data_IF_326546555885
#
_entry.id   IF_326546555885
#
_cell.length_a   1.000
_cell.length_b   1.000
_cell.length_c   1.000
_cell.angle_alpha   90.00
_cell.angle_beta   90.00
_cell.angle_gamma   90.00
#
_symmetry.space_group_name_H-M   'P 1'
#
loop_
_entity.id
_entity.type
_entity.pdbx_description
1 polymer ?
#
# COMPACT_ATOMS: atom_id res chain seq x y z
N UNK A 1 -1.56 4.30 -16.60
CA UNK A 1 -1.10 2.85 -15.88
C UNK A 1 -2.28 1.62 -16.32
N UNK A 2 -1.82 0.59 -16.68
CA UNK A 2 -2.81 -0.60 -17.24
C UNK A 2 -3.26 -1.15 -15.38
N UNK A 3 -4.24 -0.39 -14.92
CA UNK A 3 -5.11 -0.77 -13.68
C UNK A 3 -5.39 -2.56 -14.36
N UNK A 4 -5.21 -3.52 -13.59
CA UNK A 4 -6.20 -4.85 -13.77
C UNK A 4 -6.78 -5.25 -12.60
N UNK A 5 -7.80 -5.85 -13.12
CA UNK A 5 -8.96 -6.69 -11.92
C UNK A 5 -8.64 -7.85 -11.61
N UNK A 6 -7.84 -8.34 -12.53
CA UNK A 6 -7.34 -9.98 -12.43
C UNK A 6 -6.13 -9.88 -11.78
N UNK A 7 -5.43 -8.84 -10.16
CA UNK A 7 -4.40 -9.63 -10.04
C UNK A 7 -4.26 -10.59 -9.07
N UNK A 8 -3.02 -11.54 -9.08
CA UNK A 8 -3.29 -12.57 -8.22
C UNK A 8 -2.41 -12.06 -6.86
N UNK A 9 -2.74 -13.16 -5.87
CA UNK A 9 -2.18 -12.67 -4.29
C UNK A 9 -0.63 -13.14 -4.68
N UNK A 10 0.21 -11.87 -4.50
CA UNK A 10 1.56 -12.13 -4.44
C UNK A 10 2.52 -11.60 -2.72
N UNK A 11 1.14 -11.80 -2.33
CA UNK A 11 1.47 -11.28 -0.07
C UNK A 11 2.62 -12.58 0.30
N UNK A 12 2.83 -13.26 -0.57
CA UNK A 12 4.07 -14.96 -0.03
C UNK A 12 5.21 -13.76 -0.28
N UNK A 13 4.93 -13.33 -1.50
CA UNK A 13 6.26 -12.72 -1.99
C UNK A 13 7.57 -11.68 -1.11
N UNK A 14 6.43 -11.10 -0.65
CA UNK A 14 6.88 -9.94 0.69
C UNK A 14 8.09 -10.45 1.49
N UNK A 15 8.21 -11.95 2.10
CA UNK A 15 9.25 -12.31 2.77
C UNK A 15 10.67 -12.76 1.51
N UNK A 16 10.52 -12.54 0.26
CA UNK A 16 11.84 -12.85 -0.30
C UNK A 16 12.65 -11.52 -0.42
N UNK A 17 13.74 -11.30 -0.27
CA UNK A 17 14.53 -9.78 -0.94
C UNK A 17 15.47 -9.91 -1.76
N UNK A 18 15.22 -11.28 -2.36
CA UNK A 18 16.48 -11.37 -3.27
C UNK A 18 15.86 -11.84 -4.74
N UNK A 19 15.88 -11.42 -5.59
CA UNK A 19 15.20 -12.16 -6.84
C UNK A 19 16.04 -12.12 -8.41
N UNK A 20 15.69 -12.96 -8.74
CA UNK A 20 16.37 -12.92 -10.31
C UNK A 20 15.49 -11.97 -11.43
N UNK A 21 16.43 -11.75 -12.48
CA UNK A 21 15.73 -10.77 -13.08
C UNK A 21 14.07 -11.04 -13.72
N UNK A 22 14.31 -12.15 -13.94
CA UNK A 22 12.91 -12.74 -14.32
C UNK A 22 12.10 -12.59 -13.25
N UNK A 23 12.02 -12.96 -12.16
CA UNK A 23 11.11 -12.84 -10.95
C UNK A 23 10.65 -11.19 -10.49
N UNK A 24 11.80 -10.73 -10.72
CA UNK A 24 11.41 -9.11 -10.64
C UNK A 24 10.68 -8.70 -11.79
N UNK A 25 10.75 -8.56 -12.50
CA UNK A 25 9.84 -8.55 -14.06
C UNK A 25 8.77 -9.27 -14.28
N UNK A 26 8.55 -10.25 -13.60
CA UNK A 26 7.37 -11.05 -13.58
C UNK A 26 6.28 -10.46 -12.53
N UNK A 27 6.95 -9.82 -11.20
CA UNK A 27 6.07 -9.73 -10.25
C UNK A 27 5.62 -8.39 -10.19
N UNK A 28 6.78 -7.38 -10.96
CA UNK A 28 6.02 -5.74 -11.55
C UNK A 28 4.76 -5.72 -12.54
N UNK A 29 4.96 -7.12 -13.13
CA UNK A 29 3.68 -7.15 -14.05
C UNK A 29 2.64 -7.77 -13.48
N UNK A 30 2.53 -8.07 -12.45
CA UNK A 30 1.38 -9.01 -11.70
C UNK A 30 0.98 -9.99 -12.22
N UNK A 31 2.54 -10.83 -12.40
CA UNK A 31 2.19 -12.13 -12.73
C UNK A 31 3.11 -12.82 -11.31
N UNK A 32 2.30 -14.34 -10.66
CA UNK A 32 3.28 -15.12 -9.82
C UNK A 32 4.36 -15.57 -10.50
N UNK A 33 5.79 -15.70 -9.90
CA UNK A 33 6.72 -16.67 -10.76
C UNK A 33 6.91 -17.51 -10.26
N UNK A 34 6.25 -18.27 -9.30
CA UNK A 34 5.57 -20.32 -9.12
C UNK A 34 4.78 -20.83 -10.01
N UNK A 35 3.38 -19.32 -10.74
CA UNK A 35 2.74 -20.27 -11.79
C UNK A 35 3.39 -20.50 -13.01
N UNK A 36 4.72 -20.07 -13.14
CA UNK A 36 5.03 -20.32 -14.55
C UNK A 36 6.70 -20.91 -14.35
N UNK A 37 6.95 -22.34 -14.38
CA UNK A 37 8.20 -23.14 -14.15
C UNK A 37 9.22 -22.51 -14.90
N UNK A 38 8.87 -22.21 -16.32
CA UNK A 38 9.86 -21.85 -17.19
C UNK A 38 9.97 -20.24 -17.22
N UNK A 39 9.55 -19.18 -16.35
CA UNK A 39 9.80 -17.80 -16.40
C UNK A 39 9.53 -16.89 -17.32
N UNK A 40 9.56 -15.77 -17.83
CA UNK A 40 9.55 -15.67 -18.81
C UNK A 40 8.76 -15.91 -20.15
N UNK A 41 9.84 -17.23 -20.53
CA UNK A 41 9.40 -17.95 -21.49
C UNK A 41 7.97 -18.89 -21.56
N UNK A 42 7.85 -19.34 -20.66
CA UNK A 42 6.39 -20.17 -19.80
C UNK A 42 5.42 -19.02 -20.10
N UNK A 43 5.61 -17.80 -19.18
CA UNK A 43 4.45 -16.83 -19.91
C UNK A 43 3.94 -16.22 -21.39
N UNK A 44 5.62 -16.31 -21.67
CA UNK A 44 5.05 -15.69 -23.35
C UNK A 44 4.44 -16.98 -24.05
N UNK A 45 4.81 -18.43 -23.89
CA UNK A 45 4.15 -19.42 -24.91
C UNK A 45 2.84 -19.56 -23.78
N UNK A 46 2.71 -19.28 -22.54
CA UNK A 46 1.31 -19.33 -22.62
C UNK A 46 0.27 -18.26 -22.87
N UNK A 47 0.70 -17.33 -23.51
CA UNK A 47 0.53 -15.96 -23.97
C UNK A 47 -0.37 -15.03 -22.99
N UNK A 48 0.15 -15.66 -21.85
CA UNK A 48 -0.78 -14.63 -20.44
C UNK A 48 -0.65 -13.26 -21.36
N UNK A 49 -1.62 -12.35 -21.18
CA UNK A 49 -2.19 -11.26 -21.41
C UNK A 49 -0.72 -10.06 -21.19
N UNK A 50 0.02 -10.31 -20.10
CA UNK A 50 1.04 -9.04 -19.58
C UNK A 50 2.66 -9.97 -20.03
N UNK A 51 2.65 -10.68 -20.85
CA UNK A 51 3.99 -11.35 -21.29
C UNK A 51 4.69 -10.16 -21.53
N UNK A 52 4.36 -9.55 -22.73
CA UNK A 52 5.32 -8.51 -22.96
C UNK A 52 5.86 -7.10 -22.48
N UNK A 53 4.53 -7.08 -21.02
CA UNK A 53 5.38 -6.32 -20.32
C UNK A 53 6.29 -6.68 -19.43
N UNK A 54 6.37 -7.55 -19.00
CA UNK A 54 7.41 -8.65 -18.25
C UNK A 54 8.37 -8.79 -19.26
N UNK A 55 8.63 -8.97 -19.78
CA UNK A 55 9.56 -9.17 -21.12
C UNK A 55 10.25 -7.35 -21.33
N UNK A 56 9.20 -6.44 -21.45
CA UNK A 56 9.92 -5.59 -21.11
C UNK A 56 10.87 -4.75 -20.28
N UNK A 57 10.01 -5.06 -19.55
CA UNK A 57 10.24 -4.52 -17.50
C UNK A 57 12.06 -5.49 -17.57
N UNK A 58 12.02 -6.84 -17.93
CA UNK A 58 13.27 -7.43 -17.68
C UNK A 58 14.48 -7.17 -18.76
N UNK A 59 13.74 -6.14 -19.98
CA UNK A 59 15.11 -5.59 -20.50
C UNK A 59 14.93 -4.26 -19.98
N UNK A 60 14.67 -3.59 -19.37
CA UNK A 60 14.58 -2.54 -18.59
C UNK A 60 15.49 -2.82 -17.47
N UNK A 61 15.39 -3.87 -16.59
CA UNK A 61 16.42 -3.79 -15.72
C UNK A 61 17.43 -4.25 -16.24
N UNK A 62 17.83 -5.12 -16.97
CA UNK A 62 19.26 -5.16 -17.92
C UNK A 62 20.10 -4.00 -18.22
N UNK A 63 19.31 -3.06 -18.82
CA UNK A 63 19.47 -1.56 -19.02
C UNK A 63 19.99 -1.50 -18.19
N UNK A 64 19.57 -0.96 -16.94
CA UNK A 64 19.52 -0.39 -15.74
C UNK A 64 20.77 -0.72 -14.65
N UNK A 65 21.45 -2.01 -15.03
CA UNK A 65 22.41 -3.18 -14.46
C UNK A 65 23.39 -2.54 -15.71
N UNK A 66 23.49 -2.51 -16.52
CA UNK A 66 24.17 -1.95 -17.82
C UNK A 66 24.80 -0.75 -17.29
N UNK A 67 24.05 0.22 -17.12
CA UNK A 67 24.07 1.71 -16.72
C UNK A 67 24.62 2.07 -15.44
N UNK A 68 24.92 0.80 -14.38
CA UNK A 68 25.21 0.89 -13.10
C UNK A 68 24.17 2.06 -11.92
N UNK A 69 22.62 2.17 -12.87
CA UNK A 69 21.75 2.66 -11.86
C UNK A 69 21.12 1.45 -10.95
N UNK A 70 20.59 0.40 -11.55
CA UNK A 70 20.73 -1.18 -10.63
C UNK A 70 21.81 -2.19 -10.54
N UNK A 71 21.87 -1.67 -9.40
CA UNK A 71 23.37 -2.77 -8.68
C UNK A 71 23.31 -3.93 -8.59
N UNK A 72 23.53 -5.16 -9.13
CA UNK A 72 22.70 -6.64 -8.52
C UNK A 72 23.70 -7.20 -7.72
N UNK A 73 23.49 -8.07 -7.04
CA UNK A 73 23.98 -8.39 -6.02
C UNK A 73 25.29 -9.48 -6.56
N UNK A 74 24.43 -10.51 -7.36
CA UNK A 74 25.55 -11.30 -8.51
C UNK A 74 24.79 -10.86 -9.99
N UNK A 75 26.16 -10.82 -11.18
CA UNK A 75 25.78 -10.74 -12.04
C UNK A 75 26.50 -11.71 -12.86
N UNK A 76 25.61 -12.43 -13.65
CA UNK A 76 26.02 -13.17 -14.52
C UNK A 76 25.64 -13.94 -16.17
N UNK A 77 26.43 -14.50 -16.74
CA UNK A 77 26.07 -14.76 -17.90
C UNK A 77 25.90 -16.30 -18.39
N UNK A 78 25.24 -16.82 -19.67
CA UNK A 78 25.07 -17.98 -19.92
C UNK A 78 26.19 -17.97 -21.25
N UNK A 79 26.65 -19.51 -20.98
CA UNK A 79 27.64 -20.08 -22.53
C UNK A 79 27.18 -21.33 -22.62
N UNK A 80 26.94 -21.63 -23.92
CA UNK A 80 27.33 -23.07 -24.01
C UNK A 80 28.76 -23.99 -24.41
N UNK A 81 28.98 -24.77 -23.25
CA UNK A 81 29.79 -25.81 -23.49
C UNK A 81 29.66 -26.74 -24.45
N UNK A 82 30.35 -27.14 -25.63
CA UNK A 82 30.51 -28.87 -25.61
C UNK A 82 30.22 -28.48 -26.82
N UNK A 83 29.42 -29.52 -27.67
CA UNK A 83 29.46 -29.81 -28.91
C UNK A 83 27.92 -29.44 -28.83
N UNK A 84 26.99 -29.66 -29.91
CA UNK A 84 25.67 -29.23 -30.41
C UNK A 84 24.82 -30.39 -29.61
N UNK A 85 25.27 -31.48 -29.13
CA UNK A 85 24.65 -32.76 -29.03
C UNK A 85 24.39 -33.01 -27.61
N UNK A 86 25.94 -32.71 -27.11
CA UNK A 86 26.51 -32.98 -25.98
C UNK A 86 26.95 -32.15 -24.97
N UNK A 87 26.47 -30.67 -25.10
CA UNK A 87 27.26 -29.60 -24.43
C UNK A 87 25.89 -29.29 -23.28
N UNK A 88 26.61 -28.68 -22.38
CA UNK A 88 25.36 -27.84 -21.57
C UNK A 88 25.44 -26.79 -20.93
N UNK A 89 24.79 -25.47 -20.36
CA UNK A 89 24.67 -24.36 -20.12
C UNK A 89 25.64 -24.21 -18.96
N UNK A 90 26.82 -23.13 -19.19
CA UNK A 90 27.72 -22.89 -18.12
C UNK A 90 27.67 -21.40 -17.51
N UNK A 91 27.38 -21.21 -16.19
CA UNK A 91 26.90 -19.57 -15.88
C UNK A 91 28.52 -19.28 -15.14
N UNK A 92 28.88 -17.85 -15.86
CA UNK A 92 29.98 -17.61 -15.10
C UNK A 92 29.76 -16.02 -14.83
N UNK A 93 30.48 -15.37 -13.84
CA UNK A 93 30.30 -14.35 -13.41
C UNK A 93 30.81 -13.30 -14.47
N UNK A 94 30.22 -12.16 -14.66
CA UNK A 94 30.37 -10.72 -15.07
C UNK A 94 30.05 -9.60 -15.09
N UNK A 95 31.33 -9.08 -14.93
CA UNK A 95 30.86 -7.35 -15.13
C UNK A 95 29.69 -6.65 -15.67
N UNK A 96 29.32 -6.05 -14.71
CA UNK A 96 28.20 -5.46 -15.04
C UNK A 96 27.82 -4.38 -16.54
N UNK A 97 29.29 -3.85 -16.46
CA UNK A 97 29.98 -3.26 -17.98
C UNK A 97 30.62 -3.86 -19.19
N UNK A 98 30.12 -4.98 -19.14
CA UNK A 98 30.57 -6.14 -19.84
C UNK A 98 30.13 -6.47 -20.96
N UNK A 99 30.04 -5.60 -22.19
CA UNK A 99 29.18 -5.89 -23.27
C UNK A 99 29.66 -7.17 -24.12
N UNK A 100 30.63 -7.93 -23.53
CA UNK A 100 30.76 -8.94 -24.85
C UNK A 100 29.82 -10.66 -24.49
N UNK A 101 29.46 -9.96 -23.66
CA UNK A 101 28.82 -11.33 -22.51
C UNK A 101 27.05 -10.66 -22.77
N UNK A 102 26.09 -11.47 -22.28
CA UNK A 102 24.75 -11.26 -22.20
C UNK A 102 24.73 -11.37 -21.11
N UNK A 103 23.50 -10.87 -20.08
CA UNK A 103 23.20 -10.76 -18.82
C UNK A 103 22.39 -12.12 -18.59
N UNK A 104 22.74 -12.93 -17.70
CA UNK A 104 21.17 -14.11 -17.47
C UNK A 104 20.43 -13.41 -16.93
N UNK A 105 19.14 -13.46 -17.19
CA UNK A 105 17.42 -13.17 -16.48
C UNK A 105 17.61 -14.30 -15.12
N UNK A 106 17.89 -15.07 -15.56
CA UNK A 106 17.09 -16.35 -14.56
C UNK A 106 18.72 -16.43 -13.54
N UNK A 107 19.40 -16.21 -13.85
CA UNK A 107 20.54 -16.42 -12.86
C UNK A 107 21.05 -14.66 -11.89
N UNK A 108 21.22 -13.97 -13.25
CA UNK A 108 21.62 -12.79 -12.04
C UNK A 108 20.56 -11.89 -10.55
N UNK A 109 21.05 -11.96 -9.55
CA UNK A 109 20.09 -11.70 -8.51
C UNK A 109 20.64 -10.07 -7.78
N UNK A 110 19.45 -9.73 -7.90
CA UNK A 110 19.30 -8.38 -7.56
C UNK A 110 18.13 -7.81 -6.37
N UNK A 111 18.81 -7.45 -5.20
CA UNK A 111 17.88 -6.93 -4.04
C UNK A 111 16.28 -5.89 -4.11
N UNK A 112 15.52 -6.58 -3.53
CA UNK A 112 13.99 -6.01 -3.50
C UNK A 112 13.81 -4.35 -3.42
N UNK A 113 15.48 -3.88 -2.41
CA UNK A 113 15.45 -2.37 -2.02
C UNK A 113 16.30 -1.83 -3.51
N UNK A 114 17.24 -2.33 -4.39
CA UNK A 114 17.52 -2.15 -5.40
C UNK A 114 16.60 -2.29 -6.68
N UNK A 115 15.45 -3.12 -6.78
CA UNK A 115 14.67 -2.69 -7.68
C UNK A 115 13.86 -1.90 -7.34
N UNK A 116 13.31 -1.27 -6.34
CA UNK A 116 12.55 -0.57 -5.45
C UNK A 116 12.97 1.12 -5.94
N UNK A 117 14.22 1.41 -5.32
CA UNK A 117 14.98 2.38 -5.55
C UNK A 117 15.34 2.63 -7.13
N UNK A 118 15.11 1.83 -8.17
CA UNK A 118 15.27 2.56 -9.95
C UNK A 118 13.69 2.40 -9.97
N UNK A 119 12.31 1.46 -9.40
CA UNK A 119 11.33 1.57 -9.60
C UNK A 119 11.08 3.52 -9.44
N UNK A 120 11.84 3.97 -8.44
CA UNK A 120 11.25 5.01 -7.92
C UNK A 120 11.97 6.42 -8.75
N UNK A 121 13.37 6.09 -9.33
CA UNK A 121 13.67 6.76 -10.02
C UNK A 121 13.80 7.05 -11.27
N UNK A 122 13.41 6.34 -11.90
CA UNK A 122 13.01 5.91 -13.11
C UNK A 122 11.81 5.96 -13.69
N UNK A 123 10.87 6.29 -12.69
CA UNK A 123 9.73 6.13 -12.53
C UNK A 123 8.38 5.25 -13.74
N UNK A 124 9.20 3.74 -13.44
CA UNK A 124 8.84 3.03 -14.36
C UNK A 124 7.41 2.10 -13.99
N UNK A 125 6.75 2.28 -15.05
CA UNK A 125 5.58 1.64 -14.76
C UNK A 125 5.29 0.48 -14.49
N UNK A 126 4.32 0.17 -13.00
CA UNK A 126 4.42 -1.66 -13.63
C UNK A 126 2.55 -1.49 -13.07
N UNK A 127 2.40 -2.86 -12.83
CA UNK A 127 1.17 -3.44 -12.69
C UNK A 127 0.52 -2.77 -11.36
N UNK A 128 -0.31 -2.14 -11.44
CA UNK A 128 -1.12 -2.32 -9.72
C UNK A 128 -2.78 -2.25 -9.69
N UNK A 129 -2.85 -2.78 -8.58
CA UNK A 129 -4.44 -2.74 -8.17
C UNK A 129 -5.16 -1.67 -8.29
N UNK A 130 -6.22 -1.57 -8.79
CA UNK A 130 -6.93 -0.53 -8.44
C UNK A 130 -7.32 -0.17 -7.70
N UNK A 131 -6.50 1.45 -7.01
CA UNK A 131 -7.00 1.99 -5.97
C UNK A 131 -8.46 1.97 -5.90
N UNK A 132 -8.70 1.47 -4.55
CA UNK A 132 -10.46 1.36 -3.90
C UNK A 132 -10.75 2.83 -4.35
N UNK A 133 -11.88 2.91 -5.09
CA UNK A 133 -12.56 3.67 -5.57
C UNK A 133 -12.51 4.66 -4.18
N UNK A 134 -12.22 6.21 -4.49
CA UNK A 134 -12.53 6.81 -3.26
C UNK A 134 -14.04 6.67 -3.37
N UNK A 135 -14.80 6.38 -2.31
CA UNK A 135 -16.05 6.23 -1.79
C UNK A 135 -16.37 8.20 -1.77
N UNK A 136 -16.70 8.33 -2.81
CA UNK A 136 -16.89 9.84 -2.93
C UNK A 136 -18.49 9.43 -2.16
N UNK A 137 -18.37 9.73 -0.53
CA UNK A 137 -19.45 9.67 0.24
C UNK A 137 -20.48 11.17 -0.08
N UNK A 138 -20.96 10.48 -1.23
CA UNK A 138 -22.14 11.45 -1.86
C UNK A 138 -23.53 10.42 -1.24
N UNK A 139 -23.97 11.39 -0.62
CA UNK A 139 -25.51 10.72 0.59
C UNK A 139 -25.56 10.14 1.33
N UNK A 140 -25.75 10.27 2.42
CA UNK A 140 -26.59 9.69 3.33
C UNK A 140 -28.13 9.67 2.99
N UNK A 141 -28.27 8.33 1.94
CA UNK A 141 -29.60 7.80 1.70
C UNK A 141 -29.85 6.72 3.03
N UNK A 142 -31.11 7.76 3.88
CA UNK A 142 -31.48 6.94 4.82
C UNK A 142 -32.00 5.56 4.05
N UNK A 143 -31.54 4.24 4.35
CA UNK A 143 -31.80 2.78 4.35
C UNK A 143 -33.17 2.89 5.28
N UNK A 144 -34.16 3.00 4.74
CA UNK A 144 -35.23 2.63 5.58
C UNK A 144 -35.39 0.94 5.78
N UNK A 145 -34.75 0.75 6.87
CA UNK A 145 -34.48 -0.91 7.49
C UNK A 145 -36.44 -0.97 7.89
N UNK A 146 -37.21 -1.50 6.47
CA UNK A 146 -37.99 -2.28 6.97
C UNK A 146 -38.25 -3.82 6.86
N UNK A 147 -37.01 -4.39 6.41
CA UNK A 147 -36.75 -5.54 7.15
C UNK A 147 -35.90 -5.86 8.44
N UNK A 148 -36.80 -5.63 9.65
CA UNK A 148 -36.61 -5.88 10.81
C UNK A 148 -37.04 -7.38 10.57
N UNK A 149 -35.83 -8.25 11.19
CA UNK A 149 -35.93 -9.36 11.41
C UNK A 149 -35.93 -9.50 12.60
N UNK A 150 -37.12 -9.78 12.87
CA UNK A 150 -36.74 -10.35 14.97
C UNK A 150 -36.19 -11.38 15.28
N UNK A 151 -34.92 -11.09 15.44
CA UNK A 151 -34.07 -12.34 16.33
C UNK A 151 -33.96 -11.77 17.58
N UNK A 152 -35.21 -12.18 18.07
CA UNK A 152 -35.43 -12.60 20.07
C UNK A 152 -33.80 -12.58 20.53
N UNK A 153 -33.09 -12.16 21.86
CA UNK A 153 -32.46 -12.24 21.73
C UNK A 153 -32.23 -13.93 22.55
N UNK A 154 -31.73 -14.71 22.23
CA UNK A 154 -31.24 -15.83 23.20
C UNK A 154 -30.34 -15.78 24.34
N UNK A 155 -30.65 -15.65 25.45
CA UNK A 155 -29.81 -15.56 26.31
C UNK A 155 -28.62 -15.87 26.27
N UNK A 156 -27.78 -15.74 25.49
CA UNK A 156 -26.27 -17.00 25.72
C UNK A 156 -25.23 -15.86 26.34
N UNK A 157 -25.12 -16.27 27.51
CA UNK A 157 -23.78 -16.12 28.86
C UNK A 157 -22.75 -16.93 28.35
N UNK A 158 -22.05 -16.30 26.58
CA UNK A 158 -21.23 -16.47 26.21
C UNK A 158 -20.08 -15.57 25.71
N UNK A 159 -19.21 -14.99 26.77
CA UNK A 159 -18.28 -13.90 26.70
C UNK A 159 -18.32 -13.05 25.90
N UNK A 160 -18.83 -11.60 25.52
CA UNK A 160 -18.48 -10.36 25.13
C UNK A 160 -17.28 -10.34 24.73
N UNK A 161 -16.67 -10.12 23.70
CA UNK A 161 -15.07 -10.34 23.49
C UNK A 161 -15.03 -9.21 23.80
N UNK A 162 -14.61 -8.36 24.87
CA UNK A 162 -14.47 -7.09 25.33
C UNK A 162 -12.92 -6.70 24.83
N UNK A 163 -12.79 -6.10 23.75
CA UNK A 163 -11.48 -5.56 23.62
C UNK A 163 -10.32 -5.56 24.86
N UNK A 164 -9.24 -5.93 24.98
CA UNK A 164 -8.24 -6.22 25.99
C UNK A 164 -8.07 -4.53 26.67
N UNK A 165 -8.41 -3.88 27.60
CA UNK A 165 -8.20 -2.46 28.08
C UNK A 165 -7.01 -2.00 28.20
N UNK A 166 -6.11 -1.68 27.11
CA UNK A 166 -4.96 -1.04 27.35
C UNK A 166 -5.35 0.10 27.89
N UNK A 167 -4.67 0.08 29.09
CA UNK A 167 -4.56 1.21 29.66
C UNK A 167 -3.33 1.97 29.30
N UNK A 168 -3.29 2.64 28.13
CA UNK A 168 -2.14 3.61 28.00
C UNK A 168 -2.61 5.07 28.56
N UNK A 169 -1.85 5.47 29.40
CA UNK A 169 -2.04 6.46 29.44
C UNK A 169 -0.82 7.67 29.23
N UNK A 170 -1.38 8.06 27.78
CA UNK A 170 -0.49 9.01 26.79
C UNK A 170 -1.23 10.49 27.46
N UNK A 171 -0.45 11.66 27.42
CA UNK A 171 -0.33 13.06 27.84
C UNK A 171 -1.88 13.76 26.51
N UNK A 172 -1.51 12.99 25.22
CA UNK A 172 -2.52 13.39 24.07
C UNK A 172 -4.25 12.66 24.26
N UNK A 173 -4.37 11.81 24.86
CA UNK A 173 -5.49 10.72 25.46
C UNK A 173 -5.99 11.89 26.56
N UNK A 174 -5.27 12.23 27.52
CA UNK A 174 -6.06 13.06 28.71
C UNK A 174 -6.54 14.38 27.39
N UNK A 175 -5.95 14.86 27.01
CA UNK A 175 -6.32 15.79 26.01
C UNK A 175 -7.25 15.71 25.30
N UNK A 176 -7.76 14.40 24.70
CA UNK A 176 -8.77 13.59 24.16
C UNK A 176 -9.90 13.24 25.18
N UNK A 177 -9.61 13.29 26.08
CA UNK A 177 -10.73 12.49 26.96
C UNK A 177 -11.63 14.14 27.39
N UNK A 178 -10.19 15.23 28.00
CA UNK A 178 -11.34 16.37 28.17
C UNK A 178 -12.08 17.28 27.30
N UNK A 179 -11.41 17.25 25.72
CA UNK A 179 -12.08 17.91 25.19
C UNK A 179 -13.35 17.34 24.73
N UNK A 180 -13.41 16.29 24.94
CA UNK A 180 -14.72 15.45 24.40
C UNK A 180 -15.86 15.49 25.13
N UNK A 181 -15.46 15.79 26.88
CA UNK A 181 -16.58 16.30 27.63
C UNK A 181 -16.98 17.46 27.78
N UNK A 182 -15.97 18.33 27.16
CA UNK A 182 -16.13 20.12 27.42
C UNK A 182 -16.82 20.42 25.87
N UNK A 183 -16.41 20.12 24.85
CA UNK A 183 -16.76 20.19 23.88
C UNK A 183 -18.00 19.60 22.89
N UNK A 184 -17.82 18.09 23.52
CA UNK A 184 -18.51 17.30 22.67
C UNK A 184 -19.89 16.61 23.72
N UNK A 185 -20.28 17.35 25.10
CA UNK A 185 -20.91 17.31 25.70
C UNK A 185 -22.28 17.24 25.34
N UNK A 186 -22.56 18.46 24.22
CA UNK A 186 -23.65 18.64 23.62
C UNK A 186 -23.94 18.84 22.09
N UNK A 187 -23.53 17.60 21.86
CA UNK A 187 -23.54 16.90 20.57
C UNK A 187 -24.60 16.77 20.05
N UNK A 188 -24.98 17.09 18.95
CA UNK A 188 -26.26 15.96 18.64
C UNK A 188 -26.20 15.58 17.25
N UNK A 189 -26.05 14.34 16.68
CA UNK A 189 -25.88 13.52 15.47
C UNK A 189 -26.73 14.03 14.21
N UNK A 190 -27.86 14.02 14.78
CA UNK A 190 -29.31 14.57 13.90
C UNK A 190 -28.49 16.12 13.62
N UNK A 191 -27.96 16.85 14.43
CA UNK A 191 -27.73 18.28 14.08
C UNK A 191 -26.08 18.68 13.82
N UNK A 192 -25.03 17.99 12.65
CA UNK A 192 -24.36 18.33 12.44
C UNK A 192 -23.39 20.01 12.91
N UNK A 193 -24.64 20.87 13.07
CA UNK A 193 -23.88 22.08 13.49
C UNK A 193 -23.27 22.20 15.01
N UNK A 194 -23.67 21.46 15.51
CA UNK A 194 -23.82 21.79 17.17
C UNK A 194 -22.05 20.70 17.64
N UNK A 195 -21.33 20.34 16.24
CA UNK A 195 -20.01 19.93 16.50
C UNK A 195 -18.91 21.26 16.46
N UNK A 196 -18.03 20.67 17.35
CA UNK A 196 -16.71 22.39 17.50
C UNK A 196 -16.18 22.32 15.79
N UNK A 197 -15.99 23.65 16.26
CA UNK A 197 -15.21 24.27 15.28
C UNK A 197 -13.31 23.44 14.93
N UNK A 198 -12.21 23.85 14.15
CA UNK A 198 -10.94 23.32 14.06
C UNK A 198 -10.86 24.73 15.12
N UNK A 199 -11.36 25.82 15.60
CA UNK A 199 -10.50 26.51 15.71
C UNK A 199 -10.25 26.23 17.09
N UNK A 200 -12.29 26.40 17.52
CA UNK A 200 -12.33 25.61 19.32
C UNK A 200 -11.64 24.56 19.62
N UNK A 201 -11.86 23.90 19.10
CA UNK A 201 -10.74 22.94 19.55
C UNK A 201 -9.21 23.01 19.44
N UNK A 202 -8.74 23.38 18.91
CA UNK A 202 -6.70 23.84 18.54
C UNK A 202 -7.33 25.32 19.81
N UNK A 203 -7.92 26.28 19.89
CA UNK A 203 -7.53 27.16 20.66
C UNK A 203 -8.08 26.72 22.49
N UNK A 204 -8.98 25.53 22.72
CA UNK A 204 -9.00 24.91 23.89
C UNK A 204 -8.06 24.24 24.24
N UNK A 205 -7.23 23.29 23.37
CA UNK A 205 -6.05 22.54 23.91
C UNK A 205 -5.21 23.24 24.25
N UNK A 206 -4.56 24.50 23.26
CA UNK A 206 -3.49 25.52 23.61
C UNK A 206 -3.73 25.75 24.60
N UNK A 207 -4.68 26.44 25.00
CA UNK A 207 -5.23 26.90 26.51
C UNK A 207 -4.99 25.99 27.48
N UNK A 208 -5.20 24.68 27.34
CA UNK A 208 -5.24 23.58 28.24
C UNK A 208 -3.40 22.92 28.31
N UNK A 209 -2.92 23.69 27.45
CA UNK A 209 -0.85 23.50 27.81
C UNK A 209 -0.67 22.56 26.41
N UNK A 210 -1.19 22.29 25.91
CA UNK A 210 -0.97 21.41 24.39
C UNK A 210 -0.06 21.91 23.63
N UNK A 211 1.07 21.24 22.98
CA UNK A 211 1.97 22.02 22.06
C UNK A 211 0.97 22.18 20.86
N UNK A 212 1.19 23.30 19.90
CA UNK A 212 0.52 23.34 18.27
C UNK A 212 0.23 22.23 17.96
N UNK A 213 1.75 21.17 17.50
CA UNK A 213 1.39 19.85 17.00
C UNK A 213 0.65 18.81 17.50
N UNK A 214 0.49 18.71 18.91
CA UNK A 214 -0.56 17.80 19.88
C UNK A 214 -1.54 18.36 19.71
N UNK A 215 -2.03 19.80 19.51
CA UNK A 215 -3.60 20.48 19.83
C UNK A 215 -3.94 19.56 17.88
N UNK A 216 -3.17 19.86 16.69
CA UNK A 216 -3.97 19.59 15.75
C UNK A 216 -4.14 17.74 15.61
N UNK A 217 -2.81 16.87 16.34
CA UNK A 217 -3.26 15.52 16.10
C UNK A 217 -4.46 15.15 17.04
N UNK A 218 -4.53 15.56 17.77
CA UNK A 218 -5.64 15.32 18.76
C UNK A 218 -6.96 16.29 17.96
N UNK A 219 -7.21 17.29 17.23
CA UNK A 219 -8.34 17.36 16.50
C UNK A 219 -8.38 16.61 15.63
N UNK A 220 -7.31 16.43 14.78
CA UNK A 220 -7.82 14.87 14.08
C UNK A 220 -8.13 14.05 14.42
N UNK A 221 -8.22 12.88 15.80
CA UNK A 221 -8.93 12.28 16.56
C UNK A 221 -10.35 12.75 16.41
N UNK A 222 -10.11 13.46 17.09
CA UNK A 222 -11.65 14.48 17.77
C UNK A 222 -12.83 14.73 16.86
N UNK A 223 -12.66 15.07 15.41
CA UNK A 223 -13.53 15.53 14.39
C UNK A 223 -13.04 14.60 13.13
N UNK A 224 -14.04 13.80 12.96
CA UNK A 224 -13.77 12.45 12.14
C UNK A 224 -14.27 13.68 10.46
N UNK A 225 -13.64 13.25 9.30
CA UNK A 225 -13.65 14.16 8.25
C UNK A 225 -14.70 14.48 7.45
N UNK A 226 -16.25 13.95 7.77
CA UNK A 226 -17.71 14.46 7.47
C UNK A 226 -17.59 15.75 8.49
N UNK A 227 -16.83 15.71 9.54
CA UNK A 227 -17.12 16.91 10.44
C UNK A 227 -16.07 17.96 10.28
N UNK A 228 -15.19 18.09 9.98
CA UNK A 228 -13.92 18.71 9.37
C UNK A 228 -13.99 19.85 8.65
N UNK A 229 -14.95 20.16 7.65
CA UNK A 229 -15.60 20.90 7.51
C UNK A 229 -17.14 21.68 7.49
N UNK A 230 -17.20 20.71 8.92
CA UNK A 230 -19.18 21.80 8.92
C UNK A 230 -18.46 22.21 10.81
N UNK A 231 -19.12 23.03 11.40
CA UNK A 231 -19.02 23.71 12.76
C UNK A 231 -19.91 24.67 13.62
N UNK A 232 -19.83 24.81 14.57
CA UNK A 232 -21.06 25.81 15.00
C UNK A 232 -20.67 27.19 14.38
N UNK A 233 -21.66 27.28 13.54
CA UNK A 233 -22.25 29.05 12.94
C UNK A 233 -22.08 29.65 14.50
N UNK A 234 -20.89 30.63 14.52
CA UNK A 234 -21.17 32.09 15.46
C UNK A 234 -22.17 32.62 14.56
N UNK A 235 -23.26 33.20 15.69
CA UNK A 235 -24.26 33.62 15.74
C UNK A 235 -23.87 34.91 15.95
N UNK A 236 -23.71 35.93 14.58
CA UNK A 236 -23.38 37.24 14.75
C UNK A 236 -24.40 37.95 15.73
N UNK A 237 -24.18 38.66 16.63
CA UNK A 237 -24.42 39.35 17.52
C UNK A 237 -24.94 40.49 16.73
N UNK A 238 -25.83 41.18 16.74
CA UNK A 238 -26.55 42.18 15.90
C UNK A 238 -25.99 43.08 17.14
N UNK A 239 -25.55 44.04 17.05
CA UNK A 239 -24.53 45.36 17.86
C UNK A 239 -24.24 46.37 16.80
#
# INVERSE_FOLDING_TARGET
MPVVENLPDLSHWKTVQEFSITQAALLLAGIDPYDYANGLEGVRSTRHERWKMAWGISEGIISAIRRGVLTPVQCLSVRWIGDEWNGCEEFYEIKPTDRKSDISKDKTIITRDSLFMWVENERVDFVRKPSPDKIISFSCETISDQNVIDVVPEKNDVGILLLPKYEHQSEGLEFVQDAIKELWSTYDEDDPQTAPTKKEVIDYLTERGAGKNMAEAVNLVLRPSCLQGIGRRIKKSKG
#
